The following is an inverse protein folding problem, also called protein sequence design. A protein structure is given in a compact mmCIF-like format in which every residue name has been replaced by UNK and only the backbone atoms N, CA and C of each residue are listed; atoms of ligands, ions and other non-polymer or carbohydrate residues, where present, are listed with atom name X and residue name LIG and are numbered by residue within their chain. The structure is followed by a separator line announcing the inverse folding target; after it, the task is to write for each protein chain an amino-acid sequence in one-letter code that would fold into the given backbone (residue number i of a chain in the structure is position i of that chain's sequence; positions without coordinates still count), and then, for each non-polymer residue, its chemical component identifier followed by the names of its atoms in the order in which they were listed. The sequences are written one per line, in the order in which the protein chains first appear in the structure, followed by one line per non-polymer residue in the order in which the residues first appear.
data_IF_037670917484
#
_entry.id   IF_037670917484
#
_cell.length_a   1.000
_cell.length_b   1.000
_cell.length_c   1.000
_cell.angle_alpha   90.00
_cell.angle_beta   90.00
_cell.angle_gamma   90.00
#
_symmetry.space_group_name_H-M   'P 1'
#
loop_
_entity.id
_entity.type
_entity.pdbx_description
1 polymer ?
2 water ?
#
# COMPACT_ATOMS: atom_id res chain seq x y z
N UNK A 15 9.38 -28.09 -17.81
CA UNK A 15 8.35 -27.79 -16.77
C UNK A 15 7.38 -26.69 -17.27
N UNK A 16 6.11 -27.03 -17.40
CA UNK A 16 5.12 -26.05 -17.82
C UNK A 16 4.53 -25.31 -16.61
N UNK A 17 3.90 -24.18 -16.88
CA UNK A 17 3.13 -23.48 -15.86
C UNK A 17 1.78 -24.16 -15.67
N UNK A 18 1.35 -24.25 -14.40
CA UNK A 18 0.08 -24.90 -14.04
C UNK A 18 -0.64 -24.08 -13.01
N UNK A 19 -1.96 -24.25 -12.92
CA UNK A 19 -2.77 -23.65 -11.85
C UNK A 19 -2.37 -24.26 -10.52
N UNK A 20 -2.72 -23.59 -9.42
CA UNK A 20 -2.41 -24.02 -8.04
C UNK A 20 -0.90 -24.11 -7.70
N UNK A 21 -0.02 -23.88 -8.68
CA UNK A 21 1.41 -23.87 -8.38
C UNK A 21 1.77 -22.47 -7.95
N UNK A 22 2.43 -22.38 -6.80
CA UNK A 22 2.80 -21.11 -6.20
C UNK A 22 3.95 -20.52 -6.96
N UNK A 23 3.76 -19.28 -7.37
CA UNK A 23 4.72 -18.63 -8.23
C UNK A 23 5.01 -17.25 -7.74
N UNK A 24 6.18 -16.78 -8.15
CA UNK A 24 6.56 -15.40 -8.05
C UNK A 24 6.35 -14.78 -9.45
N UNK A 25 5.78 -13.57 -9.48
CA UNK A 25 5.47 -12.93 -10.73
C UNK A 25 6.31 -11.68 -10.90
N UNK A 26 7.17 -11.71 -11.93
CA UNK A 26 8.23 -10.73 -12.06
C UNK A 26 8.16 -9.94 -13.36
N UNK A 27 8.64 -8.71 -13.29
CA UNK A 27 8.89 -7.90 -14.47
C UNK A 27 10.28 -7.28 -14.28
N UNK A 28 10.88 -6.85 -15.37
CA UNK A 28 12.14 -6.14 -15.33
C UNK A 28 11.86 -4.63 -15.25
N UNK A 29 12.49 -3.95 -14.31
CA UNK A 29 12.43 -2.51 -14.20
C UNK A 29 13.85 -1.94 -14.35
N UNK A 30 13.94 -0.71 -14.84
CA UNK A 30 15.21 -0.06 -15.11
C UNK A 30 15.35 1.11 -14.17
N UNK A 31 15.85 0.79 -12.99
CA UNK A 31 16.02 1.76 -11.89
C UNK A 31 17.13 2.81 -12.19
N UNK A 32 18.35 2.60 -11.68
CA UNK A 32 19.44 3.58 -11.86
C UNK A 32 20.13 3.53 -13.23
N UNK A 33 19.38 3.23 -14.30
CA UNK A 33 19.96 2.74 -15.58
C UNK A 33 20.45 1.28 -15.43
N UNK A 34 19.94 0.62 -14.40
CA UNK A 34 20.29 -0.73 -14.02
C UNK A 34 19.01 -1.57 -14.02
N UNK A 35 18.99 -2.65 -14.79
CA UNK A 35 17.81 -3.49 -14.78
C UNK A 35 17.82 -4.43 -13.61
N UNK A 36 16.65 -4.58 -12.99
CA UNK A 36 16.43 -5.65 -12.05
C UNK A 36 15.02 -6.23 -12.12
N UNK A 37 14.88 -7.47 -11.63
CA UNK A 37 13.62 -8.17 -11.60
C UNK A 37 12.80 -7.76 -10.37
N UNK A 38 11.59 -7.26 -10.59
CA UNK A 38 10.68 -6.91 -9.48
C UNK A 38 9.52 -7.88 -9.37
N UNK A 39 9.05 -8.02 -8.12
CA UNK A 39 8.02 -8.97 -7.74
C UNK A 39 6.72 -8.29 -7.38
N UNK A 40 5.64 -8.76 -7.98
CA UNK A 40 4.33 -8.27 -7.64
C UNK A 40 4.01 -8.68 -6.21
N UNK A 41 3.40 -7.77 -5.47
CA UNK A 41 2.99 -7.99 -4.10
C UNK A 41 1.70 -7.22 -3.85
N UNK A 42 1.18 -7.35 -2.63
CA UNK A 42 -0.09 -6.73 -2.21
C UNK A 42 -0.35 -7.07 -0.75
N UNK A 43 -1.33 -6.39 -0.16
CA UNK A 43 -1.72 -6.61 1.23
C UNK A 43 -3.24 -6.60 1.35
N UNK A 48 -6.64 -0.69 -1.05
CA UNK A 48 -6.09 -2.06 -1.09
C UNK A 48 -5.53 -2.42 -2.48
N UNK A 49 -4.53 -1.66 -2.91
CA UNK A 49 -3.95 -1.74 -4.26
C UNK A 49 -2.67 -2.60 -4.31
N UNK A 50 -2.17 -2.86 -5.52
CA UNK A 50 -0.95 -3.66 -5.72
C UNK A 50 0.33 -2.85 -5.90
N UNK A 51 1.46 -3.47 -5.56
CA UNK A 51 2.79 -2.82 -5.63
C UNK A 51 3.94 -3.78 -5.94
N UNK A 52 5.17 -3.28 -5.98
CA UNK A 52 6.33 -4.09 -6.39
C UNK A 52 7.46 -4.06 -5.38
N UNK A 53 8.31 -5.08 -5.41
CA UNK A 53 9.41 -5.19 -4.44
C UNK A 53 10.62 -5.96 -4.98
N UNK A 54 11.72 -5.92 -4.22
CA UNK A 54 13.01 -6.55 -4.54
C UNK A 54 13.86 -5.67 -5.46
N UNK A 63 4.43 -13.11 0.85
CA UNK A 63 3.55 -12.00 0.40
C UNK A 63 3.71 -11.57 -1.11
N UNK A 64 4.77 -12.09 -1.74
CA UNK A 64 4.92 -12.01 -3.18
C UNK A 64 4.43 -13.31 -3.85
N UNK A 65 3.71 -14.16 -3.11
CA UNK A 65 3.29 -15.47 -3.64
C UNK A 65 1.92 -15.46 -4.31
N UNK A 66 1.86 -16.03 -5.50
CA UNK A 66 0.64 -16.05 -6.29
C UNK A 66 0.37 -17.48 -6.82
N UNK A 67 -0.90 -17.75 -7.11
CA UNK A 67 -1.30 -18.96 -7.81
C UNK A 67 -2.23 -18.57 -8.95
N UNK A 68 -2.00 -19.13 -10.12
CA UNK A 68 -2.96 -19.02 -11.19
C UNK A 68 -4.13 -19.94 -10.93
N UNK A 69 -5.35 -19.49 -11.23
CA UNK A 69 -6.50 -20.39 -11.22
C UNK A 69 -7.45 -20.25 -12.37
N UNK A 70 -8.31 -21.25 -12.53
CA UNK A 70 -9.26 -21.22 -13.62
C UNK A 70 -10.69 -21.14 -13.12
N UNK A 71 -10.87 -21.39 -11.84
CA UNK A 71 -12.18 -21.30 -11.23
C UNK A 71 -12.06 -20.84 -9.79
N UNK A 72 -13.17 -20.33 -9.28
CA UNK A 72 -13.42 -20.13 -7.86
C UNK A 72 -13.36 -21.49 -7.14
N UNK A 78 -4.13 -28.85 -10.53
CA UNK A 78 -2.95 -28.23 -11.13
C UNK A 78 -2.93 -28.45 -12.64
N UNK A 79 -3.90 -27.86 -13.34
CA UNK A 79 -3.98 -28.00 -14.78
C UNK A 79 -2.95 -27.10 -15.49
N UNK A 80 -2.44 -27.56 -16.62
CA UNK A 80 -1.47 -26.77 -17.38
C UNK A 80 -2.21 -25.62 -18.04
N UNK A 81 -1.56 -24.47 -18.05
CA UNK A 81 -2.15 -23.27 -18.62
C UNK A 81 -1.77 -23.19 -20.07
N UNK A 82 -2.73 -22.78 -20.90
CA UNK A 82 -2.48 -22.54 -22.33
C UNK A 82 -2.60 -21.05 -22.61
N UNK A 83 -1.90 -20.57 -23.63
CA UNK A 83 -2.03 -19.18 -24.02
C UNK A 83 -3.47 -18.93 -24.49
N UNK A 84 -4.00 -17.77 -24.11
CA UNK A 84 -5.36 -17.39 -24.48
C UNK A 84 -6.41 -17.86 -23.49
N UNK A 85 -5.97 -18.66 -22.53
CA UNK A 85 -6.76 -19.01 -21.35
C UNK A 85 -6.90 -17.79 -20.47
N UNK A 86 -8.10 -17.61 -19.94
CA UNK A 86 -8.37 -16.57 -18.97
C UNK A 86 -8.17 -17.17 -17.60
N UNK A 87 -7.57 -16.41 -16.70
CA UNK A 87 -7.26 -16.95 -15.38
C UNK A 87 -7.48 -15.94 -14.28
N UNK A 88 -7.53 -16.47 -13.07
CA UNK A 88 -7.51 -15.68 -11.86
C UNK A 88 -6.06 -15.71 -11.34
N UNK A 89 -5.64 -14.63 -10.68
CA UNK A 89 -4.41 -14.63 -9.92
C UNK A 89 -4.73 -14.43 -8.45
N UNK A 90 -4.63 -15.53 -7.70
CA UNK A 90 -5.00 -15.50 -6.30
C UNK A 90 -3.76 -15.15 -5.50
N UNK A 91 -3.88 -14.12 -4.66
CA UNK A 91 -2.80 -13.75 -3.77
C UNK A 91 -2.85 -14.67 -2.57
N UNK A 92 -1.73 -15.36 -2.26
CA UNK A 92 -1.72 -16.43 -1.24
C UNK A 92 -1.84 -15.98 0.20
N UNK A 93 -1.16 -14.90 0.58
CA UNK A 93 -1.21 -14.41 1.96
C UNK A 93 -2.64 -14.00 2.32
N UNK A 94 -3.29 -13.29 1.40
CA UNK A 94 -4.59 -12.68 1.67
C UNK A 94 -5.75 -13.60 1.29
N UNK A 95 -5.56 -14.35 0.20
CA UNK A 95 -6.62 -15.17 -0.35
C UNK A 95 -7.50 -14.41 -1.32
N UNK A 96 -7.21 -13.12 -1.53
CA UNK A 96 -7.94 -12.28 -2.49
C UNK A 96 -7.35 -12.33 -3.91
N UNK A 97 -8.05 -11.73 -4.87
CA UNK A 97 -7.65 -11.83 -6.28
C UNK A 97 -7.20 -10.51 -6.90
N UNK A 98 -6.34 -10.59 -7.90
CA UNK A 98 -5.85 -9.39 -8.56
C UNK A 98 -6.90 -8.99 -9.59
N UNK A 99 -7.49 -7.82 -9.35
CA UNK A 99 -8.60 -7.33 -10.15
C UNK A 99 -8.25 -5.95 -10.68
N UNK A 100 -8.60 -5.72 -11.94
CA UNK A 100 -8.58 -4.41 -12.55
C UNK A 100 -9.78 -3.58 -12.00
N UNK A 101 -9.49 -2.40 -11.44
CA UNK A 101 -10.54 -1.58 -10.83
C UNK A 101 -11.15 -0.54 -11.81
N UNK A 102 -12.18 0.17 -11.37
CA UNK A 102 -12.73 1.26 -12.18
C UNK A 102 -11.76 2.43 -12.12
N UNK A 103 -11.68 3.03 -10.95
CA UNK A 103 -10.80 4.17 -10.65
C UNK A 103 -9.43 4.22 -11.35
N UNK A 104 -8.96 5.44 -11.59
CA UNK A 104 -7.59 5.71 -12.06
C UNK A 104 -6.86 6.67 -11.11
N UNK A 105 -6.70 6.28 -9.85
CA UNK A 105 -6.09 7.19 -8.88
C UNK A 105 -4.59 6.97 -8.60
N UNK A 106 -4.08 5.76 -8.84
CA UNK A 106 -2.65 5.48 -8.67
C UNK A 106 -1.80 6.03 -9.81
N UNK A 107 -2.44 6.56 -10.84
CA UNK A 107 -1.75 6.83 -12.11
C UNK A 107 -1.84 8.28 -12.51
N UNK A 108 -0.77 8.79 -13.08
CA UNK A 108 -0.77 10.08 -13.74
C UNK A 108 -0.96 9.92 -15.26
N UNK A 109 -1.34 8.72 -15.69
CA UNK A 109 -1.99 8.50 -16.99
C UNK A 109 -3.44 8.12 -16.68
N UNK A 110 -4.40 8.95 -17.10
CA UNK A 110 -5.80 8.73 -16.75
C UNK A 110 -6.49 7.72 -17.66
N UNK A 111 -5.75 7.14 -18.59
CA UNK A 111 -6.28 6.04 -19.38
C UNK A 111 -5.84 4.71 -18.81
N UNK A 112 -5.13 4.72 -17.68
CA UNK A 112 -4.76 3.45 -17.05
C UNK A 112 -5.71 3.24 -15.88
N UNK A 113 -6.11 2.00 -15.64
CA UNK A 113 -6.93 1.72 -14.45
C UNK A 113 -6.06 1.23 -13.32
N UNK A 114 -6.50 1.51 -12.09
CA UNK A 114 -5.95 0.97 -10.86
C UNK A 114 -6.12 -0.54 -10.85
N UNK A 115 -5.12 -1.22 -10.29
CA UNK A 115 -5.16 -2.67 -10.03
C UNK A 115 -5.08 -2.97 -8.51
N UNK A 116 -5.94 -3.87 -8.02
CA UNK A 116 -5.92 -4.17 -6.59
C UNK A 116 -6.47 -5.53 -6.22
N UNK A 117 -6.49 -5.83 -4.91
CA UNK A 117 -7.08 -7.08 -4.41
C UNK A 117 -8.59 -7.00 -4.14
N UNK A 118 -9.33 -7.98 -4.63
CA UNK A 118 -10.78 -8.04 -4.41
C UNK A 118 -11.17 -9.44 -3.86
N UNK A 119 -12.09 -9.45 -2.92
CA UNK A 119 -12.60 -10.70 -2.39
C UNK A 119 -13.62 -11.29 -3.36
N UNK A 120 -14.42 -10.41 -3.99
CA UNK A 120 -15.45 -10.82 -4.95
C UNK A 120 -14.87 -11.21 -6.29
N UNK A 121 -15.45 -12.24 -6.91
CA UNK A 121 -14.91 -12.74 -8.17
C UNK A 121 -15.98 -13.10 -9.20
N UNK A 122 -17.21 -12.67 -8.98
CA UNK A 122 -18.20 -12.67 -10.06
C UNK A 122 -17.83 -11.48 -10.94
N UNK A 123 -18.14 -11.57 -12.23
CA UNK A 123 -17.78 -10.53 -13.18
C UNK A 123 -16.42 -10.82 -13.80
N UNK A 124 -16.01 -9.94 -14.71
CA UNK A 124 -14.82 -10.15 -15.51
C UNK A 124 -13.57 -9.45 -14.97
N UNK A 125 -13.76 -8.54 -13.99
CA UNK A 125 -12.69 -7.66 -13.49
C UNK A 125 -11.44 -8.36 -12.88
N UNK A 126 -11.63 -9.55 -12.30
CA UNK A 126 -10.53 -10.32 -11.70
C UNK A 126 -9.87 -11.28 -12.68
N UNK A 127 -10.34 -11.27 -13.93
CA UNK A 127 -9.87 -12.21 -14.95
C UNK A 127 -8.86 -11.61 -15.93
N UNK A 128 -7.84 -12.41 -16.21
CA UNK A 128 -6.70 -11.97 -17.05
C UNK A 128 -6.44 -13.04 -18.07
N UNK A 129 -6.24 -12.67 -19.32
CA UNK A 129 -5.88 -13.63 -20.33
C UNK A 129 -4.37 -13.60 -20.57
N UNK A 130 -3.79 -14.77 -20.78
CA UNK A 130 -2.33 -14.90 -20.92
C UNK A 130 -1.96 -14.97 -22.38
N UNK A 131 -0.98 -14.16 -22.77
CA UNK A 131 -0.51 -14.13 -24.16
C UNK A 131 1.00 -14.19 -24.26
N UNK A 132 1.52 -14.78 -25.34
CA UNK A 132 2.97 -14.84 -25.47
C UNK A 132 3.54 -13.46 -25.80
N UNK A 133 4.75 -13.19 -25.30
CA UNK A 133 5.52 -12.06 -25.74
C UNK A 133 5.96 -12.31 -27.20
N UNK A 134 6.50 -13.50 -27.47
CA UNK A 134 7.18 -13.76 -28.74
C UNK A 134 6.33 -14.49 -29.75
N UNK A 135 6.68 -14.31 -31.02
CA UNK A 135 6.06 -15.03 -32.13
C UNK A 135 6.45 -16.50 -32.09
N UNK A 136 7.51 -16.81 -31.35
CA UNK A 136 7.93 -18.18 -31.12
C UNK A 136 7.09 -18.85 -30.02
N UNK A 137 5.87 -18.33 -29.82
CA UNK A 137 4.88 -19.00 -28.97
C UNK A 137 3.44 -18.69 -29.44
N UNK A 138 2.58 -19.70 -29.47
CA UNK A 138 1.26 -19.58 -30.09
C UNK A 138 0.07 -19.76 -29.15
N UNK A 139 -1.05 -19.15 -29.55
CA UNK A 139 -2.31 -19.22 -28.85
C UNK A 139 -2.87 -20.64 -28.87
N UNK A 140 -3.20 -21.14 -27.67
CA UNK A 140 -3.60 -22.52 -27.51
C UNK A 140 -2.45 -23.45 -27.14
N UNK A 141 -1.21 -22.95 -27.24
CA UNK A 141 -0.04 -23.73 -26.82
C UNK A 141 0.19 -23.68 -25.30
N UNK A 142 0.91 -24.67 -24.78
CA UNK A 142 1.27 -24.76 -23.37
C UNK A 142 2.13 -23.57 -22.97
N UNK A 143 1.86 -23.00 -21.81
CA UNK A 143 2.67 -21.91 -21.29
C UNK A 143 3.82 -22.52 -20.50
N UNK A 144 5.06 -22.29 -20.96
CA UNK A 144 6.24 -22.77 -20.22
C UNK A 144 6.68 -21.81 -19.12
N UNK A 145 7.38 -22.37 -18.13
CA UNK A 145 8.03 -21.54 -17.14
C UNK A 145 9.24 -20.93 -17.86
N UNK A 146 9.50 -19.65 -17.62
CA UNK A 146 10.57 -18.97 -18.35
C UNK A 146 10.05 -18.37 -19.65
N UNK A 147 8.75 -18.50 -19.91
CA UNK A 147 8.11 -17.78 -20.99
C UNK A 147 7.78 -16.35 -20.54
N UNK A 148 8.13 -15.38 -21.39
CA UNK A 148 7.79 -14.00 -21.10
C UNK A 148 6.29 -13.84 -21.43
N UNK A 149 5.52 -13.33 -20.48
CA UNK A 149 4.09 -13.33 -20.63
C UNK A 149 3.52 -11.96 -20.72
N UNK A 150 2.40 -11.86 -21.43
CA UNK A 150 1.60 -10.63 -21.50
C UNK A 150 0.24 -10.98 -20.93
N UNK A 151 -0.25 -10.14 -20.04
CA UNK A 151 -1.46 -10.36 -19.25
C UNK A 151 -2.49 -9.27 -19.57
N UNK A 152 -3.65 -9.72 -20.09
CA UNK A 152 -4.65 -8.82 -20.61
C UNK A 152 -5.88 -8.93 -19.77
N UNK A 153 -6.30 -7.81 -19.18
CA UNK A 153 -7.52 -7.71 -18.40
C UNK A 153 -8.74 -7.98 -19.28
N UNK A 154 -9.55 -8.94 -18.85
CA UNK A 154 -10.78 -9.27 -19.58
C UNK A 154 -11.79 -8.14 -19.60
N UNK A 155 -11.96 -7.45 -18.48
CA UNK A 155 -12.97 -6.40 -18.43
C UNK A 155 -12.54 -5.12 -19.12
N UNK A 156 -11.27 -4.73 -18.98
CA UNK A 156 -10.85 -3.41 -19.47
C UNK A 156 -9.97 -3.46 -20.72
N UNK A 157 -9.57 -4.68 -21.12
CA UNK A 157 -8.72 -4.88 -22.30
C UNK A 157 -7.37 -4.18 -22.26
N UNK A 158 -6.88 -3.95 -21.05
CA UNK A 158 -5.61 -3.28 -20.85
C UNK A 158 -4.64 -4.34 -20.39
N UNK A 159 -3.35 -4.02 -20.47
CA UNK A 159 -2.31 -4.90 -19.97
C UNK A 159 -2.02 -4.66 -18.51
N UNK A 160 -1.66 -5.71 -17.78
CA UNK A 160 -1.00 -5.56 -16.47
C UNK A 160 0.33 -4.92 -16.77
N UNK A 161 0.63 -3.83 -16.07
CA UNK A 161 1.55 -2.84 -16.62
C UNK A 161 2.40 -2.29 -15.52
N UNK A 162 3.70 -2.19 -15.78
CA UNK A 162 4.64 -1.65 -14.81
C UNK A 162 4.67 -0.15 -14.96
N UNK A 163 4.49 0.58 -13.86
CA UNK A 163 4.49 2.03 -13.95
C UNK A 163 5.36 2.66 -12.85
N UNK A 164 6.05 3.75 -13.15
CA UNK A 164 6.73 4.52 -12.11
C UNK A 164 5.90 5.72 -11.62
N UNK A 168 9.09 5.71 -7.20
CA UNK A 168 8.34 4.49 -6.92
C UNK A 168 7.88 3.72 -8.18
N UNK A 169 7.64 2.42 -7.98
CA UNK A 169 7.16 1.54 -9.02
C UNK A 169 5.84 0.88 -8.60
N UNK A 170 4.88 0.93 -9.50
CA UNK A 170 3.58 0.28 -9.27
C UNK A 170 3.07 -0.43 -10.49
N UNK A 171 2.04 -1.20 -10.27
CA UNK A 171 1.33 -1.86 -11.32
C UNK A 171 -0.03 -1.17 -11.54
N UNK A 172 -0.39 -1.03 -12.81
CA UNK A 172 -1.72 -0.58 -13.18
C UNK A 172 -2.18 -1.39 -14.40
N UNK A 173 -3.30 -1.02 -14.99
CA UNK A 173 -3.81 -1.68 -16.19
C UNK A 173 -3.84 -0.63 -17.29
N UNK A 174 -2.98 -0.79 -18.31
CA UNK A 174 -2.73 0.28 -19.29
C UNK A 174 -2.72 -0.21 -20.73
N UNK A 175 -2.73 0.72 -21.68
CA UNK A 175 -2.63 0.34 -23.08
C UNK A 175 -1.23 -0.11 -23.51
N UNK A 176 -0.22 0.09 -22.67
CA UNK A 176 1.15 -0.32 -23.01
C UNK A 176 1.48 -1.67 -22.39
N UNK A 177 2.12 -2.53 -23.16
CA UNK A 177 2.48 -3.82 -22.60
C UNK A 177 3.71 -3.80 -21.66
N UNK A 178 3.62 -4.65 -20.65
CA UNK A 178 4.75 -5.02 -19.82
C UNK A 178 4.90 -6.54 -19.91
N UNK A 179 6.15 -7.01 -19.89
CA UNK A 179 6.43 -8.45 -19.94
C UNK A 179 6.63 -9.07 -18.55
N UNK A 180 5.90 -10.14 -18.26
CA UNK A 180 5.95 -10.79 -16.99
C UNK A 180 6.54 -12.18 -17.18
N UNK A 181 7.24 -12.65 -16.16
CA UNK A 181 7.74 -14.00 -16.14
C UNK A 181 7.47 -14.55 -14.77
N UNK A 182 7.34 -15.86 -14.75
CA UNK A 182 6.97 -16.58 -13.58
C UNK A 182 8.11 -17.50 -13.17
N UNK A 183 8.41 -17.46 -11.87
CA UNK A 183 9.31 -18.42 -11.22
C UNK A 183 8.60 -19.20 -10.11
N UNK A 184 9.00 -20.47 -9.87
CA UNK A 184 8.47 -21.25 -8.74
C UNK A 184 8.90 -20.70 -7.38
N UNK A 185 7.99 -20.75 -6.42
CA UNK A 185 8.27 -20.30 -5.05
C UNK A 185 7.60 -21.25 -4.07
N UNK B 15 10.28 27.04 17.55
CA UNK B 15 8.91 27.26 17.01
C UNK B 15 7.88 26.23 17.50
N UNK B 16 6.64 26.67 17.63
CA UNK B 16 5.54 25.78 17.98
C UNK B 16 4.93 25.13 16.74
N UNK B 17 4.27 24.01 16.93
CA UNK B 17 3.57 23.39 15.85
C UNK B 17 2.27 24.15 15.62
N UNK B 18 1.94 24.41 14.36
CA UNK B 18 0.67 25.03 13.99
C UNK B 18 -0.01 24.21 12.91
N UNK B 19 -1.31 24.41 12.75
CA UNK B 19 -2.07 23.78 11.68
C UNK B 19 -1.56 24.30 10.34
N UNK B 20 -1.76 23.52 9.28
CA UNK B 20 -1.48 23.94 7.90
C UNK B 20 0.02 24.11 7.55
N UNK B 21 0.91 23.92 8.52
CA UNK B 21 2.34 23.92 8.23
C UNK B 21 2.76 22.50 7.85
N UNK B 22 3.39 22.36 6.69
CA UNK B 22 3.78 21.06 6.16
C UNK B 22 4.91 20.48 6.99
N UNK B 23 4.72 19.24 7.44
CA UNK B 23 5.62 18.62 8.40
C UNK B 23 5.88 17.18 8.02
N UNK B 24 7.00 16.66 8.47
CA UNK B 24 7.26 15.22 8.42
C UNK B 24 6.91 14.64 9.75
N UNK B 25 6.35 13.45 9.72
CA UNK B 25 5.98 12.75 10.92
C UNK B 25 6.94 11.54 11.14
N UNK B 26 7.78 11.65 12.16
CA UNK B 26 8.88 10.72 12.43
C UNK B 26 8.60 9.81 13.63
N UNK B 27 9.06 8.58 13.55
CA UNK B 27 9.17 7.73 14.74
C UNK B 27 10.53 7.01 14.71
N UNK B 28 11.01 6.55 15.86
CA UNK B 28 12.24 5.77 15.94
C UNK B 28 11.87 4.29 15.81
N UNK B 29 12.47 3.63 14.83
CA UNK B 29 12.32 2.19 14.62
C UNK B 29 13.64 1.46 14.91
N UNK B 30 13.55 0.21 15.36
CA UNK B 30 14.72 -0.60 15.68
C UNK B 30 14.89 -1.86 14.82
N UNK B 31 15.76 -1.71 13.83
CA UNK B 31 16.00 -2.72 12.81
C UNK B 31 17.14 -3.68 13.24
N UNK B 32 18.36 -3.44 12.75
CA UNK B 32 19.46 -4.42 12.85
C UNK B 32 20.15 -4.42 14.24
N UNK B 33 19.35 -4.39 15.31
CA UNK B 33 19.73 -3.80 16.62
C UNK B 33 20.20 -2.32 16.47
N UNK B 34 19.79 -1.70 15.35
CA UNK B 34 20.13 -0.32 15.03
C UNK B 34 18.87 0.56 15.00
N UNK B 35 18.97 1.74 15.60
CA UNK B 35 17.87 2.68 15.62
C UNK B 35 17.97 3.65 14.46
N UNK B 36 16.84 3.84 13.79
CA UNK B 36 16.75 4.76 12.69
C UNK B 36 15.47 5.55 12.86
N UNK B 37 15.54 6.84 12.57
CA UNK B 37 14.33 7.68 12.49
C UNK B 37 13.63 7.48 11.17
N UNK B 38 12.37 7.09 11.23
CA UNK B 38 11.56 6.90 10.03
C UNK B 38 10.49 7.99 9.92
N UNK B 39 10.11 8.28 8.68
CA UNK B 39 9.10 9.27 8.32
C UNK B 39 7.93 8.53 7.70
N UNK B 40 6.73 8.74 8.25
CA UNK B 40 5.51 8.23 7.66
C UNK B 40 5.27 8.95 6.34
N UNK B 41 5.09 8.16 5.29
CA UNK B 41 4.89 8.63 3.95
C UNK B 41 3.78 7.81 3.29
N UNK B 42 3.48 8.13 2.03
CA UNK B 42 2.57 7.33 1.23
C UNK B 42 2.95 7.37 -0.25
N UNK B 47 -1.91 6.96 -1.24
CA UNK B 47 -2.27 5.56 -1.47
C UNK B 47 -1.84 4.68 -0.30
N UNK B 48 -0.87 3.78 -0.54
CA UNK B 48 -0.34 2.90 0.50
C UNK B 48 0.69 3.55 1.47
N UNK B 49 0.47 3.34 2.77
CA UNK B 49 1.39 3.77 3.82
C UNK B 49 2.70 2.96 3.89
N UNK B 50 3.74 3.61 4.43
CA UNK B 50 5.09 3.05 4.49
C UNK B 50 6.00 4.05 5.19
N UNK B 51 7.26 3.65 5.43
CA UNK B 51 8.18 4.54 6.10
C UNK B 51 9.45 4.79 5.31
N UNK B 52 10.15 5.87 5.61
CA UNK B 52 11.39 6.18 4.87
C UNK B 52 12.53 6.70 5.76
N UNK B 61 10.39 12.77 -0.27
CA UNK B 61 10.23 14.03 0.46
C UNK B 61 8.84 14.66 0.25
N UNK B 62 8.39 14.75 -1.00
CA UNK B 62 7.00 15.18 -1.32
C UNK B 62 5.92 14.21 -0.80
N UNK B 63 6.20 12.91 -0.87
CA UNK B 63 5.23 11.88 -0.54
C UNK B 63 5.20 11.65 0.97
N UNK B 64 6.09 12.34 1.67
CA UNK B 64 6.10 12.26 3.12
C UNK B 64 5.63 13.50 3.90
N UNK B 65 5.15 14.55 3.20
CA UNK B 65 4.63 15.78 3.86
C UNK B 65 3.21 15.62 4.42
N UNK B 66 3.01 16.16 5.61
CA UNK B 66 1.70 16.13 6.29
C UNK B 66 1.31 17.51 6.79
N UNK B 67 0.03 17.75 7.03
CA UNK B 67 -0.40 18.93 7.76
C UNK B 67 -1.43 18.58 8.81
N UNK B 68 -1.26 19.08 10.02
CA UNK B 68 -2.28 18.96 11.03
C UNK B 68 -3.33 20.00 10.75
N UNK B 69 -4.59 19.64 11.02
CA UNK B 69 -5.67 20.62 10.99
C UNK B 69 -6.80 20.39 11.99
N UNK B 70 -7.42 21.48 12.40
CA UNK B 70 -8.45 21.41 13.42
C UNK B 70 -9.83 21.29 12.81
N UNK B 71 -9.92 21.56 11.51
CA UNK B 71 -11.18 21.50 10.81
C UNK B 71 -10.92 21.18 9.35
N UNK B 72 -11.94 20.65 8.68
CA UNK B 72 -11.91 20.39 7.25
C UNK B 72 -12.22 21.70 6.52
N UNK B 78 -3.32 29.73 10.59
CA UNK B 78 -2.42 28.65 11.02
C UNK B 78 -2.35 28.66 12.56
N UNK B 79 -3.21 27.89 13.20
CA UNK B 79 -3.38 27.98 14.65
C UNK B 79 -2.44 27.03 15.41
N UNK B 80 -1.84 27.53 16.47
CA UNK B 80 -0.87 26.77 17.26
C UNK B 80 -1.59 25.60 17.89
N UNK B 81 -0.95 24.44 17.89
CA UNK B 81 -1.60 23.26 18.41
C UNK B 81 -1.36 23.17 19.91
N UNK B 82 -2.43 22.85 20.62
CA UNK B 82 -2.35 22.64 22.06
C UNK B 82 -2.39 21.15 22.34
N UNK B 83 -1.78 20.74 23.43
CA UNK B 83 -1.90 19.36 23.84
C UNK B 83 -3.34 19.17 24.28
N UNK B 84 -3.94 18.05 23.89
CA UNK B 84 -5.30 17.69 24.22
C UNK B 84 -6.27 17.94 23.07
N UNK B 85 -5.83 18.76 22.11
CA UNK B 85 -6.61 19.11 20.92
C UNK B 85 -6.80 17.90 20.04
N UNK B 86 -7.94 17.83 19.37
CA UNK B 86 -8.22 16.84 18.32
C UNK B 86 -7.75 17.42 17.00
N UNK B 87 -7.14 16.60 16.15
CA UNK B 87 -6.70 17.11 14.85
C UNK B 87 -7.00 16.12 13.72
N UNK B 88 -7.05 16.66 12.51
CA UNK B 88 -6.97 15.86 11.29
C UNK B 88 -5.51 15.83 10.89
N UNK B 89 -5.08 14.72 10.30
CA UNK B 89 -3.75 14.64 9.71
C UNK B 89 -3.86 14.46 8.22
N UNK B 90 -3.66 15.55 7.49
CA UNK B 90 -3.91 15.52 6.06
C UNK B 90 -2.62 15.25 5.30
N UNK B 91 -2.67 14.24 4.45
CA UNK B 91 -1.54 13.89 3.62
C UNK B 91 -1.58 14.84 2.44
N UNK B 92 -0.47 15.56 2.25
CA UNK B 92 -0.37 16.62 1.26
C UNK B 92 -0.45 16.18 -0.17
N UNK B 93 0.33 15.17 -0.56
CA UNK B 93 0.35 14.71 -1.95
C UNK B 93 -1.03 14.25 -2.42
N UNK B 94 -1.72 13.49 -1.56
CA UNK B 94 -3.01 12.93 -1.91
C UNK B 94 -4.19 13.83 -1.56
N UNK B 95 -4.05 14.59 -0.48
CA UNK B 95 -5.16 15.40 0.01
C UNK B 95 -6.09 14.53 0.85
N UNK B 96 -5.63 13.31 1.11
CA UNK B 96 -6.37 12.34 1.92
C UNK B 96 -6.04 12.43 3.43
N UNK B 97 -6.94 11.90 4.25
CA UNK B 97 -6.77 11.97 5.71
C UNK B 97 -6.37 10.65 6.38
N UNK B 98 -5.48 10.74 7.36
CA UNK B 98 -5.08 9.53 8.08
C UNK B 98 -6.24 9.12 8.98
N UNK B 99 -6.70 7.89 8.79
CA UNK B 99 -7.90 7.45 9.47
C UNK B 99 -7.78 6.05 10.02
N UNK B 100 -8.45 5.85 11.15
CA UNK B 100 -8.44 4.58 11.82
C UNK B 100 -9.57 3.73 11.22
N UNK B 101 -9.21 2.59 10.62
CA UNK B 101 -10.15 1.76 9.88
C UNK B 101 -10.76 0.73 10.80
N UNK B 102 -11.78 0.02 10.31
CA UNK B 102 -12.51 -0.91 11.16
C UNK B 102 -12.04 -2.36 11.06
N UNK B 103 -10.98 -2.58 10.29
CA UNK B 103 -10.51 -3.94 10.06
C UNK B 103 -9.24 -4.13 10.85
N UNK B 104 -8.85 -5.40 11.06
CA UNK B 104 -7.55 -5.75 11.57
C UNK B 104 -6.83 -6.72 10.63
N UNK B 105 -6.64 -6.31 9.39
CA UNK B 105 -5.98 -7.18 8.41
C UNK B 105 -4.45 -7.06 8.47
N UNK B 106 -3.94 -5.85 8.65
CA UNK B 106 -2.49 -5.58 8.60
C UNK B 106 -1.66 -6.18 9.74
N UNK B 107 -2.33 -6.68 10.76
CA UNK B 107 -1.69 -7.00 12.04
C UNK B 107 -1.96 -8.42 12.47
N UNK B 108 -1.02 -8.95 13.26
CA UNK B 108 -1.16 -10.23 13.94
C UNK B 108 -1.94 -10.07 15.25
N UNK B 109 -1.68 -8.94 15.90
CA UNK B 109 -2.47 -8.47 17.02
C UNK B 109 -3.83 -8.05 16.49
N UNK B 110 -4.85 -8.84 16.81
CA UNK B 110 -6.22 -8.60 16.34
C UNK B 110 -6.97 -7.61 17.22
N UNK B 111 -6.27 -7.04 18.19
CA UNK B 111 -6.83 -5.94 18.96
C UNK B 111 -6.32 -4.61 18.42
N UNK B 112 -5.62 -4.64 17.29
CA UNK B 112 -5.15 -3.42 16.68
C UNK B 112 -5.97 -3.15 15.42
N UNK B 113 -6.25 -1.89 15.13
CA UNK B 113 -7.02 -1.61 13.91
C UNK B 113 -6.09 -1.16 12.80
N UNK B 114 -6.47 -1.43 11.56
CA UNK B 114 -5.77 -0.89 10.42
C UNK B 114 -5.92 0.63 10.33
N UNK B 115 -4.87 1.27 9.82
CA UNK B 115 -4.87 2.71 9.58
C UNK B 115 -4.68 2.97 8.06
N UNK B 116 -5.45 3.89 7.51
CA UNK B 116 -5.34 4.17 6.08
C UNK B 116 -5.76 5.57 5.69
N UNK B 117 -5.60 5.89 4.41
CA UNK B 117 -5.92 7.23 3.94
C UNK B 117 -7.32 7.28 3.34
N UNK B 118 -8.17 8.15 3.87
CA UNK B 118 -9.52 8.30 3.35
C UNK B 118 -9.85 9.75 3.01
N UNK B 119 -10.76 9.95 2.06
CA UNK B 119 -11.26 11.28 1.69
C UNK B 119 -12.44 11.67 2.57
N UNK B 120 -13.17 10.66 3.05
CA UNK B 120 -14.34 10.88 3.85
C UNK B 120 -13.98 11.07 5.32
N UNK B 121 -14.42 12.21 5.85
CA UNK B 121 -14.05 12.65 7.16
C UNK B 121 -15.27 12.81 8.05
N UNK B 122 -16.35 12.11 7.75
CA UNK B 122 -17.48 12.18 8.68
C UNK B 122 -17.20 11.28 9.87
N UNK B 123 -17.68 11.70 11.03
CA UNK B 123 -17.48 10.96 12.25
C UNK B 123 -16.08 11.12 12.80
N UNK B 124 -15.71 10.22 13.70
CA UNK B 124 -14.53 10.35 14.54
C UNK B 124 -13.30 9.59 14.03
N UNK B 125 -13.46 8.75 13.01
CA UNK B 125 -12.33 7.91 12.53
C UNK B 125 -11.02 8.64 12.09
N UNK B 126 -11.14 9.85 11.57
CA UNK B 126 -9.98 10.56 11.03
C UNK B 126 -9.43 11.54 12.02
N UNK B 127 -10.01 11.52 13.22
CA UNK B 127 -9.62 12.43 14.28
C UNK B 127 -8.70 11.78 15.32
N UNK B 128 -7.66 12.53 15.66
CA UNK B 128 -6.57 12.08 16.53
C UNK B 128 -6.32 13.20 17.53
N UNK B 129 -6.09 12.85 18.79
CA UNK B 129 -5.75 13.80 19.81
C UNK B 129 -4.25 13.71 20.13
N UNK B 130 -3.66 14.88 20.33
CA UNK B 130 -2.24 15.00 20.64
C UNK B 130 -2.00 15.02 22.15
N UNK B 131 -1.06 14.18 22.62
CA UNK B 131 -0.69 14.15 24.04
C UNK B 131 0.80 14.19 24.23
N UNK B 132 1.28 14.67 25.39
CA UNK B 132 2.73 14.71 25.66
C UNK B 132 3.28 13.31 25.96
N UNK B 133 4.46 12.99 25.42
CA UNK B 133 5.13 11.73 25.77
C UNK B 133 5.71 11.79 27.19
N UNK B 134 5.88 13.01 27.70
CA UNK B 134 6.57 13.27 28.95
C UNK B 134 5.75 14.14 29.91
N UNK B 135 5.98 13.94 31.22
CA UNK B 135 5.39 14.77 32.28
C UNK B 135 6.02 16.17 32.34
N UNK B 136 7.13 16.32 31.60
CA UNK B 136 7.74 17.61 31.34
C UNK B 136 6.96 18.41 30.28
N UNK B 137 5.69 18.04 30.08
CA UNK B 137 4.77 18.74 29.18
C UNK B 137 3.32 18.42 29.57
N UNK B 138 2.39 19.36 29.39
CA UNK B 138 1.03 19.22 29.96
C UNK B 138 -0.17 19.54 29.05
N UNK B 139 -1.34 19.04 29.44
CA UNK B 139 -2.57 19.24 28.69
C UNK B 139 -3.04 20.69 28.71
N UNK B 140 -3.15 21.26 27.53
CA UNK B 140 -3.42 22.67 27.39
C UNK B 140 -2.20 23.47 26.97
N UNK B 141 -0.99 22.95 27.18
CA UNK B 141 0.21 23.67 26.73
C UNK B 141 0.42 23.51 25.22
N UNK B 142 1.08 24.50 24.61
CA UNK B 142 1.47 24.46 23.20
C UNK B 142 2.44 23.31 22.87
N UNK B 143 2.34 22.80 21.64
CA UNK B 143 3.17 21.68 21.21
C UNK B 143 4.41 22.25 20.54
N UNK B 144 5.57 22.01 21.14
CA UNK B 144 6.82 22.55 20.60
C UNK B 144 7.31 21.72 19.43
N UNK B 145 7.93 22.36 18.45
CA UNK B 145 8.56 21.58 17.40
C UNK B 145 9.67 20.74 18.09
N UNK B 146 9.69 19.44 17.81
CA UNK B 146 10.65 18.54 18.47
C UNK B 146 10.16 17.82 19.72
N UNK B 147 8.95 18.14 20.19
CA UNK B 147 8.35 17.46 21.33
C UNK B 147 7.98 16.00 20.93
N UNK B 148 8.12 15.05 21.85
CA UNK B 148 7.64 13.70 21.60
C UNK B 148 6.12 13.65 21.82
N UNK B 149 5.41 13.22 20.80
CA UNK B 149 3.96 13.23 20.84
C UNK B 149 3.42 11.82 20.85
N UNK B 150 2.26 11.68 21.46
CA UNK B 150 1.48 10.45 21.41
C UNK B 150 0.20 10.83 20.69
N UNK B 151 -0.21 10.02 19.72
CA UNK B 151 -1.38 10.31 18.88
C UNK B 151 -2.46 9.27 19.16
N UNK B 152 -3.59 9.76 19.68
CA UNK B 152 -4.64 8.90 20.17
C UNK B 152 -5.86 9.04 19.30
N UNK B 153 -6.29 7.93 18.70
CA UNK B 153 -7.52 7.86 17.88
C UNK B 153 -8.78 8.12 18.69
N UNK B 154 -9.60 9.06 18.22
CA UNK B 154 -10.82 9.48 18.89
C UNK B 154 -11.88 8.38 18.77
N UNK B 155 -11.95 7.76 17.60
CA UNK B 155 -12.94 6.73 17.36
C UNK B 155 -12.66 5.46 18.18
N UNK B 156 -11.39 5.04 18.19
CA UNK B 156 -11.05 3.71 18.70
C UNK B 156 -10.26 3.74 20.00
N UNK B 157 -9.83 4.94 20.43
CA UNK B 157 -9.10 5.13 21.67
C UNK B 157 -7.75 4.40 21.65
N UNK B 158 -7.19 4.19 20.46
CA UNK B 158 -5.91 3.48 20.26
C UNK B 158 -4.83 4.51 19.95
N UNK B 159 -3.58 4.09 20.08
CA UNK B 159 -2.44 4.91 19.68
C UNK B 159 -2.11 4.67 18.22
N UNK B 160 -1.64 5.72 17.54
CA UNK B 160 -0.97 5.57 16.26
C UNK B 160 0.32 4.85 16.58
N UNK B 161 0.53 3.68 15.96
CA UNK B 161 1.47 2.71 16.51
C UNK B 161 2.33 2.12 15.41
N UNK B 162 3.62 2.07 15.69
CA UNK B 162 4.58 1.45 14.79
C UNK B 162 4.58 -0.07 15.01
N UNK B 163 4.36 -0.85 13.96
CA UNK B 163 4.62 -2.27 14.13
C UNK B 163 5.31 -2.93 12.94
N UNK B 164 5.86 -4.10 13.20
CA UNK B 164 6.63 -4.86 12.23
C UNK B 164 5.83 -6.10 11.85
N UNK B 165 6.17 -6.64 10.69
CA UNK B 165 5.56 -7.86 10.16
C UNK B 165 5.73 -7.87 8.66
N UNK B 166 5.87 -9.07 8.11
CA UNK B 166 6.14 -9.26 6.69
C UNK B 166 7.41 -8.54 6.27
N UNK B 167 8.47 -8.81 7.05
CA UNK B 167 9.79 -8.17 6.93
C UNK B 167 9.72 -6.67 6.63
N UNK B 168 8.67 -6.01 7.12
CA UNK B 168 8.54 -4.56 6.97
C UNK B 168 7.81 -3.85 8.14
N UNK B 169 7.84 -2.52 8.08
CA UNK B 169 7.28 -1.63 9.10
C UNK B 169 5.96 -1.00 8.65
N UNK B 170 4.96 -1.11 9.53
CA UNK B 170 3.59 -0.71 9.26
C UNK B 170 3.15 0.27 10.33
N UNK B 171 2.09 1.01 10.04
CA UNK B 171 1.41 1.75 11.08
C UNK B 171 0.02 1.15 11.31
N UNK B 172 -0.38 1.05 12.58
CA UNK B 172 -1.71 0.60 12.91
C UNK B 172 -2.21 1.39 14.12
N UNK B 173 -3.37 1.00 14.65
CA UNK B 173 -3.87 1.69 15.84
C UNK B 173 -3.99 0.63 16.92
N UNK B 174 -3.20 0.78 17.96
CA UNK B 174 -2.93 -0.29 18.91
C UNK B 174 -3.06 0.19 20.35
N UNK B 175 -3.12 -0.74 21.30
CA UNK B 175 -3.10 -0.34 22.70
C UNK B 175 -1.70 0.01 23.17
N UNK B 176 -0.71 -0.17 22.33
CA UNK B 176 0.64 0.22 22.72
C UNK B 176 1.02 1.58 22.13
N UNK B 177 1.66 2.41 22.94
CA UNK B 177 2.08 3.71 22.48
C UNK B 177 3.37 3.65 21.67
N UNK B 178 3.42 4.54 20.70
CA UNK B 178 4.60 4.82 19.89
C UNK B 178 4.77 6.33 20.00
N UNK B 179 6.02 6.77 20.18
CA UNK B 179 6.38 8.18 20.25
C UNK B 179 6.57 8.75 18.86
N UNK B 180 5.91 9.87 18.61
CA UNK B 180 6.02 10.53 17.33
C UNK B 180 6.63 11.92 17.48
N UNK B 181 7.34 12.34 16.45
CA UNK B 181 7.87 13.70 16.41
C UNK B 181 7.65 14.32 15.05
N UNK B 182 7.49 15.63 15.08
CA UNK B 182 7.19 16.40 13.91
C UNK B 182 8.41 17.25 13.63
N UNK B 183 8.78 17.27 12.36
CA UNK B 183 9.76 18.21 11.86
C UNK B 183 9.15 19.00 10.69
N UNK B 184 9.29 20.35 10.72
CA UNK B 184 8.83 21.20 9.61
C UNK B 184 9.63 20.99 8.35
N UNK B 185 8.99 21.31 7.24
CA UNK B 185 9.61 21.30 5.92
C UNK B 185 8.97 22.41 5.08
#
# INVERSE_FOLDING_TARGET
SNAMADAGEGEDEIQFLRTDDEVVLQCTATIHKEQQKLCLAAEGFGNRLCFLESTSNSKQVDVEKWKFMMKTAQGGGHRTLLYGHAILLRHSYSGMYLCCLSTSRSSTDKLAFDVGLQEDTTGEACWWTIHPASKQRSEGEKVRVGDDLILVSVSSERYLHLSYGNSSWHVDAAFQQTLWSVAPI
SNAMADAGEGEDEIQFLRTDDEVVLQCTATIHKEQQKLCLAAEGFGNRLCFLESTSNSKQVDVEKWKFMMKTAQGGGHRTLLYGHAILLRHSYSGMYLCCLSTSRSSTDKLAFDVGLQEDTTGEACWWTIHPASKQRSEGEKVRVGDDLILVSVSSERYLHLSYGNSSWHVDAAFQQTLWSVAPI
#
